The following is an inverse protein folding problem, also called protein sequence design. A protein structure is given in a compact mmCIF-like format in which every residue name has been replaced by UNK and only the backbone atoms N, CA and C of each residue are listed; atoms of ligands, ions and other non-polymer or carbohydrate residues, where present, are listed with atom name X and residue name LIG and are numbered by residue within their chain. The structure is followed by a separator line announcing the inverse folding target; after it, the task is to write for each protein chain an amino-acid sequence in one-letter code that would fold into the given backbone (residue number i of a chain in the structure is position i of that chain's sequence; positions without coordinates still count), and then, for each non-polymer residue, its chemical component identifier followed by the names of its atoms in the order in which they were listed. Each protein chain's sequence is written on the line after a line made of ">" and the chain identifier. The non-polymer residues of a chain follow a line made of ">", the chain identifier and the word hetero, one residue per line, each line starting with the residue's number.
data_IF_303938993937
#
_entry.id   IF_303938993937
#
_cell.length_a   1.000
_cell.length_b   1.000
_cell.length_c   1.000
_cell.angle_alpha   90.00
_cell.angle_beta   90.00
_cell.angle_gamma   90.00
#
_symmetry.space_group_name_H-M   'P 1'
#
loop_
_entity.id
_entity.type
_entity.pdbx_description
1 polymer ?
#
# COMPACT_ATOMS: atom_id res chain seq x y z
N UNK A 1 10.43 9.64 -17.43
CA UNK A 1 11.07 9.47 -16.29
C UNK A 1 12.10 8.82 -16.90
N UNK A 2 13.69 9.30 -17.00
CA UNK A 2 14.39 8.96 -17.78
C UNK A 2 15.46 8.15 -16.90
N UNK A 3 15.36 6.59 -17.08
CA UNK A 3 15.90 5.90 -16.42
C UNK A 3 17.41 6.02 -15.94
N UNK A 4 18.79 7.26 -16.66
CA UNK A 4 20.01 7.23 -16.78
C UNK A 4 19.62 7.97 -14.79
N UNK A 5 18.80 8.36 -14.35
CA UNK A 5 18.93 8.94 -12.92
C UNK A 5 18.97 7.89 -12.13
N UNK A 6 18.69 6.35 -11.90
CA UNK A 6 18.60 5.32 -11.13
C UNK A 6 19.79 4.56 -10.96
N UNK A 7 21.24 5.13 -11.88
CA UNK A 7 22.59 4.85 -11.52
C UNK A 7 23.27 5.30 -11.23
N UNK A 8 23.08 6.31 -10.30
CA UNK A 8 24.24 6.84 -9.63
C UNK A 8 24.21 6.58 -8.06
N UNK A 9 25.61 5.23 -8.34
CA UNK A 9 26.05 4.89 -7.32
C UNK A 9 27.12 5.19 -6.60
N UNK A 10 27.19 5.01 -5.13
CA UNK A 10 28.41 5.12 -4.27
C UNK A 10 29.73 4.89 -5.02
N UNK A 11 30.98 5.24 -4.57
CA UNK A 11 31.91 4.30 -4.55
C UNK A 11 32.30 3.37 -4.21
N UNK A 12 31.23 2.80 -3.40
CA UNK A 12 30.95 1.17 -2.71
C UNK A 12 29.98 0.77 -3.70
N UNK A 13 29.40 1.14 -4.68
CA UNK A 13 28.43 0.41 -5.51
C UNK A 13 27.04 0.69 -4.89
N UNK A 14 27.01 1.03 -3.95
CA UNK A 14 25.82 1.17 -3.29
C UNK A 14 24.23 2.06 -3.80
N UNK A 15 23.18 2.07 -3.99
CA UNK A 15 22.61 2.36 -4.47
C UNK A 15 21.84 3.59 -3.70
N UNK A 16 21.66 5.10 -3.81
CA UNK A 16 20.80 6.32 -3.10
C UNK A 16 20.26 6.86 -4.00
N UNK A 17 19.22 7.65 -3.61
CA UNK A 17 18.38 8.29 -4.45
C UNK A 17 19.16 9.76 -4.41
N UNK A 18 18.86 10.44 -5.62
CA UNK A 18 19.58 11.43 -5.56
C UNK A 18 19.01 12.62 -5.04
N UNK A 19 17.96 12.59 -4.50
CA UNK A 19 17.22 13.71 -3.95
C UNK A 19 17.11 12.99 -2.53
N UNK A 20 16.79 13.64 -1.04
CA UNK A 20 16.69 13.72 0.18
C UNK A 20 14.82 12.85 0.03
N UNK A 21 14.37 12.40 0.72
CA UNK A 21 12.80 11.80 0.81
C UNK A 21 12.25 13.16 1.68
N UNK A 22 11.40 13.64 0.51
CA UNK A 22 10.85 15.32 1.07
C UNK A 22 9.45 14.40 1.79
N UNK A 23 9.34 15.13 2.98
CA UNK A 23 8.40 15.20 4.16
C UNK A 23 7.16 15.31 3.48
N UNK A 24 6.36 14.73 3.78
CA UNK A 24 4.77 15.34 3.90
C UNK A 24 4.42 16.87 4.18
N UNK A 25 3.67 17.20 3.23
CA UNK A 25 3.68 18.77 3.52
C UNK A 25 2.35 19.32 4.86
N UNK A 26 2.16 17.87 5.38
CA UNK A 26 1.01 17.81 6.60
C UNK A 26 2.86 17.93 8.03
N UNK A 27 3.60 17.69 7.35
CA UNK A 27 4.57 17.89 8.82
C UNK A 27 5.29 19.25 8.73
N UNK A 28 5.04 20.59 7.48
CA UNK A 28 5.20 21.47 7.79
C UNK A 28 5.12 22.80 8.18
N UNK A 29 6.35 23.47 8.90
CA UNK A 29 5.39 24.77 9.76
C UNK A 29 6.28 25.54 9.01
N UNK A 30 5.68 26.78 9.30
CA UNK A 30 3.73 26.67 9.32
C UNK A 30 2.95 25.90 8.67
N UNK A 31 1.82 25.53 9.12
CA UNK A 31 1.19 24.77 8.26
C UNK A 31 0.36 25.29 7.12
N UNK A 32 0.31 24.36 6.21
CA UNK A 32 -0.13 24.90 4.71
C UNK A 32 -1.51 24.30 4.06
N UNK A 33 -2.31 24.70 4.49
CA UNK A 33 -3.60 23.99 4.18
C UNK A 33 -3.53 23.36 2.53
N UNK A 34 -3.35 24.27 1.85
CA UNK A 34 -3.60 24.40 0.09
C UNK A 34 -2.48 23.04 -0.14
N UNK A 35 -1.53 22.95 0.01
CA UNK A 35 -0.29 21.81 -0.38
C UNK A 35 -0.79 20.66 0.68
N UNK A 36 -1.52 20.42 1.59
CA UNK A 36 -2.09 19.27 2.08
C UNK A 36 -3.09 18.70 0.86
N UNK A 37 -4.17 20.03 1.25
CA UNK A 37 -5.27 19.62 0.45
C UNK A 37 -4.93 18.63 -1.12
N UNK A 38 -3.63 19.89 -2.07
CA UNK A 38 -3.05 19.17 -3.26
C UNK A 38 -2.77 17.87 -2.73
N UNK A 39 -1.57 17.72 -2.13
CA UNK A 39 -1.40 16.02 -1.34
C UNK A 39 -1.86 15.05 -1.34
N UNK A 40 -3.41 15.21 -0.21
CA UNK A 40 -3.66 14.66 -0.42
C UNK A 40 -5.36 14.08 -1.64
N UNK A 41 -5.34 14.91 -2.21
CA UNK A 41 -6.34 14.48 -3.52
C UNK A 41 -5.77 14.43 -4.89
N UNK A 42 -4.52 15.15 -4.84
CA UNK A 42 -3.98 15.21 -6.16
C UNK A 42 -3.51 13.30 -6.53
N UNK A 43 -2.36 14.34 -8.03
CA UNK A 43 -2.09 12.40 -8.29
C UNK A 43 -0.98 12.98 -8.66
N UNK A 44 0.02 11.89 -8.67
CA UNK A 44 -0.07 10.74 -7.36
C UNK A 44 0.19 11.86 -6.22
N UNK A 45 -0.91 11.53 -5.86
CA UNK A 45 -0.99 11.79 -4.06
C UNK A 45 -1.27 11.18 -3.07
N UNK A 46 -1.83 11.77 -2.13
CA UNK A 46 -1.51 10.26 -1.20
C UNK A 46 -2.65 9.50 -1.07
N UNK A 47 -3.83 9.71 -1.35
CA UNK A 47 -5.39 9.01 -1.47
C UNK A 47 -4.93 7.66 -3.28
N UNK A 48 -4.39 8.24 -4.12
CA UNK A 48 -3.81 8.20 -4.99
C UNK A 48 -2.97 6.94 -5.94
N UNK A 49 -2.66 6.39 -6.65
CA UNK A 49 -3.52 5.00 -6.37
C UNK A 49 -3.65 3.96 -5.29
N UNK A 50 -2.89 3.89 -4.33
CA UNK A 50 -2.70 2.87 -3.21
C UNK A 50 -3.32 2.73 -2.13
N UNK A 51 -3.88 3.76 -1.33
CA UNK A 51 -5.00 4.18 -0.63
C UNK A 51 -5.81 3.82 -0.42
N UNK A 52 -6.77 4.19 -2.46
CA UNK A 52 -7.78 3.66 -2.52
C UNK A 52 -8.00 2.82 -3.08
N UNK A 53 -6.91 1.69 -3.49
CA UNK A 53 -7.15 0.30 -3.77
C UNK A 53 -7.47 -0.18 -2.58
N UNK A 54 -6.48 0.16 -1.29
CA UNK A 54 -6.81 -0.58 0.25
C UNK A 54 -8.06 -0.13 1.06
N UNK A 55 -7.98 0.79 0.59
CA UNK A 55 -9.83 1.71 0.96
C UNK A 55 -10.99 0.61 0.62
N UNK A 56 -10.43 0.52 -0.90
CA UNK A 56 -11.78 -0.75 -1.48
C UNK A 56 -11.60 -2.12 -1.19
N UNK A 57 -10.39 -2.41 -1.07
CA UNK A 57 -10.17 -3.92 -0.07
C UNK A 57 -10.93 -3.56 1.33
N UNK A 58 -10.82 -2.76 1.94
CA UNK A 58 -11.39 -2.83 3.42
C UNK A 58 -12.89 -2.61 3.08
N UNK A 59 -13.59 -2.18 1.94
CA UNK A 59 -14.95 -1.67 1.71
C UNK A 59 -15.62 -3.05 1.46
N UNK A 60 -15.28 -3.84 0.60
CA UNK A 60 -15.08 -4.99 0.22
C UNK A 60 -15.45 -6.02 1.56
N UNK A 61 -14.24 -6.24 2.00
CA UNK A 61 -14.11 -7.18 2.69
C UNK A 61 -14.84 -6.41 4.71
N UNK A 62 -15.09 -5.59 4.85
CA UNK A 62 -16.21 -5.33 6.08
C UNK A 62 -17.65 -5.71 5.40
N UNK A 63 -17.79 -5.13 4.05
CA UNK A 63 -19.54 -5.12 3.74
C UNK A 63 -19.56 -6.57 3.82
N UNK A 64 -18.80 -7.86 3.04
CA UNK A 64 -19.31 -8.92 2.32
C UNK A 64 -18.44 -9.84 3.35
N UNK A 65 -17.18 -10.12 3.53
CA UNK A 65 -16.36 -11.05 4.46
C UNK A 65 -16.06 -10.88 5.77
N UNK A 66 -16.94 -10.08 6.28
CA UNK A 66 -16.96 -9.73 8.17
C UNK A 66 -18.34 -10.03 9.01
N UNK A 67 -18.26 -11.35 9.63
CA UNK A 67 -19.59 -11.37 10.38
C UNK A 67 -19.94 -10.25 10.80
N UNK A 68 -21.28 -9.78 11.26
CA UNK A 68 -21.82 -8.56 11.95
C UNK A 68 -21.12 -8.41 13.38
N UNK A 69 -21.09 -7.55 13.60
CA UNK A 69 -20.96 -7.21 14.84
C UNK A 69 -21.65 -7.76 16.17
N UNK A 70 -22.80 -8.11 16.30
CA UNK A 70 -23.72 -8.63 17.03
C UNK A 70 -22.85 -10.21 17.25
N UNK A 71 -22.90 -10.78 16.20
CA UNK A 71 -22.10 -12.09 15.93
C UNK A 71 -20.98 -12.37 16.49
N UNK A 72 -20.08 -11.05 16.80
CA UNK A 72 -18.90 -10.89 17.24
C UNK A 72 -18.42 -10.68 18.39
N UNK A 73 -19.57 -10.59 19.17
CA UNK A 73 -19.96 -9.91 20.54
C UNK A 73 -19.14 -11.00 21.43
N UNK A 74 -19.47 -12.31 21.14
CA UNK A 74 -18.91 -13.42 21.58
C UNK A 74 -17.29 -13.81 21.64
N UNK A 75 -16.84 -14.74 22.21
CA UNK A 75 -15.60 -14.75 21.51
C UNK A 75 -16.12 -16.34 21.03
N UNK A 76 -16.10 -17.09 19.70
CA UNK A 76 -16.38 -17.61 19.21
C UNK A 76 -15.44 -18.07 18.11
N UNK A 77 -14.77 -19.41 17.95
CA UNK A 77 -13.46 -19.96 17.07
C UNK A 77 -13.89 -19.32 15.58
N UNK A 78 -15.23 -19.81 14.97
CA UNK A 78 -15.42 -20.02 13.68
C UNK A 78 -15.49 -18.62 12.82
N UNK A 79 -15.85 -17.82 13.68
CA UNK A 79 -15.21 -16.50 13.02
C UNK A 79 -14.25 -16.08 12.86
N UNK A 80 -13.32 -16.06 14.39
CA UNK A 80 -11.66 -16.06 14.77
C UNK A 80 -11.08 -16.69 12.80
N UNK A 81 -11.41 -17.73 12.93
CA UNK A 81 -10.44 -18.93 12.06
C UNK A 81 -11.26 -18.50 10.46
N UNK A 82 -12.18 -17.64 10.52
CA UNK A 82 -13.32 -17.13 9.33
C UNK A 82 -12.34 -15.67 8.73
N UNK A 83 -12.01 -14.66 9.52
CA UNK A 83 -10.93 -13.93 9.61
C UNK A 83 -9.43 -13.70 9.01
N UNK A 84 -9.27 -14.99 9.84
CA UNK A 84 -7.73 -14.89 10.33
C UNK A 84 -7.47 -15.96 8.45
N UNK A 85 -8.28 -17.08 8.49
CA UNK A 85 -8.02 -17.57 6.56
C UNK A 85 -8.18 -16.90 5.77
N UNK A 86 -9.20 -15.90 5.63
CA UNK A 86 -9.50 -14.60 4.86
C UNK A 86 -8.35 -13.92 4.25
N UNK A 87 -7.87 -13.54 6.06
CA UNK A 87 -6.61 -12.95 5.71
C UNK A 87 -5.47 -13.12 4.95
N UNK A 88 -5.17 -14.33 5.45
CA UNK A 88 -4.51 -15.55 4.78
C UNK A 88 -4.42 -15.46 3.36
N UNK A 89 -5.39 -15.53 2.66
CA UNK A 89 -5.73 -15.92 1.66
C UNK A 89 -5.41 -14.48 0.24
N UNK A 90 -6.06 -13.20 0.76
CA UNK A 90 -5.61 -12.19 1.05
C UNK A 90 -4.17 -11.98 0.39
N UNK A 91 -3.57 -12.09 1.69
CA UNK A 91 -1.94 -11.99 1.77
C UNK A 91 -1.44 -12.92 0.67
N UNK A 92 -1.59 -14.01 0.38
CA UNK A 92 -0.89 -14.79 -0.32
C UNK A 92 -1.55 -14.44 -2.13
N UNK A 93 -2.98 -14.23 -2.28
CA UNK A 93 -3.16 -13.69 -3.35
C UNK A 93 -2.45 -12.36 -3.97
N UNK A 94 -2.95 -11.67 -2.89
CA UNK A 94 -1.85 -10.52 -3.47
C UNK A 94 -0.26 -10.07 -3.52
N UNK A 95 0.13 -10.76 -2.49
CA UNK A 95 1.50 -11.01 -2.37
C UNK A 95 2.29 -11.66 -2.91
N UNK A 96 1.67 -13.14 -2.54
CA UNK A 96 2.19 -14.10 -3.35
C UNK A 96 1.54 -14.11 -5.13
N UNK A 97 0.38 -13.20 -5.72
CA UNK A 97 0.35 -13.14 -7.20
C UNK A 97 1.53 -12.06 -7.50
N UNK A 98 2.02 -10.91 -7.21
CA UNK A 98 2.75 -10.05 -7.29
C UNK A 98 4.10 -10.87 -7.24
N UNK A 99 4.54 -12.16 -6.25
CA UNK A 99 5.81 -12.48 -6.03
C UNK A 99 5.59 -13.66 -7.46
N UNK A 100 4.53 -14.15 -7.87
CA UNK A 100 4.94 -14.82 -9.18
C UNK A 100 4.62 -14.35 -10.07
N UNK A 101 4.23 -12.98 -10.46
CA UNK A 101 4.52 -12.07 -11.81
C UNK A 101 6.05 -11.67 -11.45
N UNK A 102 6.44 -10.72 -10.52
CA UNK A 102 7.56 -10.12 -10.71
C UNK A 102 8.52 -11.00 -10.89
N UNK A 103 8.79 -12.17 -9.87
CA UNK A 103 10.30 -12.68 -9.50
C UNK A 103 10.05 -14.00 -10.11
N UNK A 104 8.82 -15.02 -10.08
CA UNK A 104 8.89 -15.92 -10.87
C UNK A 104 8.82 -16.08 -12.45
N UNK A 105 7.83 -15.54 -13.08
CA UNK A 105 7.46 -15.03 -14.13
C UNK A 105 8.16 -13.81 -15.01
N UNK A 106 8.96 -13.09 -14.15
CA UNK A 106 10.10 -11.79 -14.74
C UNK A 106 8.84 -11.15 -15.33
N UNK A 107 7.74 -10.66 -15.29
CA UNK A 107 7.21 -9.38 -16.02
C UNK A 107 7.51 -8.74 -15.87
N UNK A 108 8.41 -8.08 -15.14
CA UNK A 108 8.89 -6.22 -14.56
C UNK A 108 9.15 -5.35 -16.11
N UNK A 109 9.64 -6.15 -16.45
CA UNK A 109 10.42 -5.58 -18.16
C UNK A 109 11.73 -4.95 -17.75
N UNK A 110 12.81 -5.59 -18.66
CA UNK A 110 13.88 -4.77 -18.90
C UNK A 110 13.74 -3.26 -19.20
#
# INVERSE_FOLDING_TARGET
>A
MTDAALDERDDRGNWRPAEPIALAPINAWPPRPVAVLKWLFGFPGYIWPYHLFWLGVTLVTWAYLTPDLATMKTLELWWIALIHGRNLALIAFLFGGLHLYFHILRRQGD
#
